data_IF_834181897003
#
_entry.id   IF_834181897003
#
_cell.length_a   1.000
_cell.length_b   1.000
_cell.length_c   1.000
_cell.angle_alpha   90.00
_cell.angle_beta   90.00
_cell.angle_gamma   90.00
#
_symmetry.space_group_name_H-M   'P 1'
#
loop_
_entity.id
_entity.type
_entity.pdbx_description
1 polymer ?
#
# COMPACT_ATOMS: atom_id res chain seq x y z
N UNK A 1 -2.54 -4.89 -24.42
CA UNK A 1 -2.17 -3.68 -24.31
C UNK A 1 -0.97 -3.77 -23.12
N UNK A 2 0.40 -3.64 -23.25
CA UNK A 2 1.75 -3.64 -22.52
C UNK A 2 1.54 -2.24 -21.42
N UNK A 3 1.19 -2.19 -20.37
CA UNK A 3 1.21 -0.99 -19.30
C UNK A 3 2.92 -1.03 -20.16
N UNK A 4 3.07 1.00 -20.36
CA UNK A 4 4.55 1.30 -20.08
C UNK A 4 4.85 1.35 -19.20
N UNK A 5 5.80 0.97 -18.35
CA UNK A 5 6.43 0.96 -17.11
C UNK A 5 7.12 2.30 -16.51
N UNK A 6 6.36 3.24 -15.99
CA UNK A 6 7.42 4.18 -15.42
C UNK A 6 8.53 3.91 -15.80
N UNK A 7 9.32 5.02 -16.19
CA UNK A 7 11.27 4.79 -16.73
C UNK A 7 11.34 4.85 -15.30
N UNK A 8 12.39 4.03 -14.34
CA UNK A 8 13.08 4.10 -13.50
C UNK A 8 12.76 3.69 -12.44
N UNK A 9 11.27 2.64 -11.90
CA UNK A 9 10.65 2.40 -10.92
C UNK A 9 11.57 1.24 -10.65
N UNK A 10 12.24 1.26 -9.23
CA UNK A 10 12.75 -0.18 -8.47
C UNK A 10 11.53 -0.91 -8.17
N UNK A 11 11.52 -1.96 -9.59
CA UNK A 11 10.56 -2.99 -9.68
C UNK A 11 10.93 -4.08 -9.24
N UNK A 12 11.23 -4.80 -7.71
CA UNK A 12 11.59 -5.91 -7.46
C UNK A 12 11.23 -7.18 -8.26
N UNK A 13 11.72 -7.99 -8.58
CA UNK A 13 11.31 -9.33 -9.16
C UNK A 13 9.96 -10.07 -8.24
N UNK A 14 8.87 -10.20 -8.45
CA UNK A 14 7.79 -10.77 -7.66
C UNK A 14 8.30 -12.13 -7.73
N UNK A 15 8.40 -12.79 -6.78
CA UNK A 15 8.31 -14.74 -6.91
C UNK A 15 7.07 -14.98 -6.75
N UNK A 16 6.34 -15.01 -7.98
CA UNK A 16 4.68 -15.41 -8.14
C UNK A 16 4.74 -16.63 -7.64
N UNK A 17 5.92 -17.87 -7.52
CA UNK A 17 5.59 -19.37 -6.97
C UNK A 17 5.85 -18.93 -5.61
N UNK A 18 6.29 -18.15 -4.82
CA UNK A 18 6.11 -17.97 -3.89
C UNK A 18 5.09 -17.32 -2.82
N UNK A 19 4.39 -16.57 -3.98
CA UNK A 19 3.06 -15.48 -3.74
C UNK A 19 1.99 -16.92 -4.09
N UNK A 20 2.20 -17.37 -4.74
CA UNK A 20 0.89 -18.56 -4.93
C UNK A 20 0.96 -19.79 -3.82
N UNK A 21 2.27 -19.88 -2.97
CA UNK A 21 2.23 -21.02 -1.74
C UNK A 21 1.93 -20.22 -0.53
N UNK A 22 1.94 -19.32 -0.62
CA UNK A 22 1.99 -18.24 0.88
C UNK A 22 0.67 -18.27 0.65
N UNK A 23 -0.42 -17.31 -0.09
CA UNK A 23 -1.87 -17.65 -0.96
C UNK A 23 -2.25 -18.79 -0.23
N UNK A 24 -1.78 -20.22 -0.65
CA UNK A 24 -2.61 -21.73 -0.59
C UNK A 24 -2.49 -22.31 0.43
N UNK A 25 -1.57 -21.91 1.55
CA UNK A 25 -1.20 -21.99 2.64
C UNK A 25 -2.41 -21.01 3.46
N UNK A 26 -2.79 -20.01 3.50
CA UNK A 26 -3.59 -19.73 4.42
C UNK A 26 -5.07 -19.91 3.96
N UNK A 27 -5.65 -19.75 2.48
CA UNK A 27 -6.49 -19.91 1.78
C UNK A 27 -6.72 -21.23 2.09
N UNK A 28 -6.11 -22.06 2.26
CA UNK A 28 -6.30 -24.06 2.00
C UNK A 28 -6.81 -23.97 3.59
N UNK A 29 -6.09 -23.97 4.69
CA UNK A 29 -6.16 -23.55 6.20
C UNK A 29 -7.43 -23.39 6.44
N UNK A 30 -8.02 -21.84 6.11
CA UNK A 30 -9.30 -21.71 6.37
C UNK A 30 -10.09 -22.17 5.57
N UNK A 31 -10.60 -22.66 4.39
CA UNK A 31 -11.25 -23.48 4.04
C UNK A 31 -12.06 -24.73 4.62
N UNK A 32 -11.01 -25.34 5.09
CA UNK A 32 -10.96 -26.56 6.25
C UNK A 32 -11.65 -26.30 7.50
N UNK A 33 -11.35 -25.00 8.01
CA UNK A 33 -11.72 -24.99 9.61
C UNK A 33 -12.97 -24.46 9.87
N UNK A 34 -13.78 -23.49 9.16
CA UNK A 34 -14.75 -22.68 9.25
C UNK A 34 -15.34 -22.14 7.77
N UNK A 35 -16.45 -22.03 7.80
CA UNK A 35 -17.79 -21.54 6.68
C UNK A 35 -16.73 -19.98 6.62
N UNK A 36 -17.36 -19.35 5.47
CA UNK A 36 -16.84 -18.04 5.03
C UNK A 36 -16.88 -17.37 5.92
N UNK A 37 -17.08 -17.19 7.46
CA UNK A 37 -16.83 -16.27 8.72
C UNK A 37 -16.39 -15.49 9.18
N UNK A 38 -15.29 -16.03 9.41
CA UNK A 38 -14.24 -15.87 10.45
C UNK A 38 -13.00 -15.11 9.84
N UNK A 39 -12.53 -14.65 9.09
CA UNK A 39 -11.48 -14.30 8.16
C UNK A 39 -10.91 -12.52 7.85
N UNK A 40 -12.36 -11.94 8.75
CA UNK A 40 -12.03 -10.64 8.33
C UNK A 40 -10.62 -9.90 8.41
N UNK A 41 -10.67 -9.28 7.28
CA UNK A 41 -8.84 -8.12 6.84
C UNK A 41 -7.59 -9.19 7.07
N UNK A 42 -7.64 -10.23 7.65
CA UNK A 42 -6.97 -10.69 7.95
C UNK A 42 -6.01 -11.80 6.75
N UNK A 43 -6.83 -12.22 5.90
CA UNK A 43 -6.65 -12.94 4.83
C UNK A 43 -5.15 -12.36 3.83
N UNK A 44 -5.04 -11.22 3.73
CA UNK A 44 -4.47 -10.09 2.93
C UNK A 44 -3.36 -10.05 3.36
N UNK A 45 -3.07 -9.79 4.67
CA UNK A 45 -2.19 -9.93 5.82
C UNK A 45 -1.90 -10.77 5.81
N UNK A 46 -1.80 -12.05 6.21
CA UNK A 46 -1.41 -13.36 6.46
C UNK A 46 -0.70 -13.75 5.45
N UNK A 47 -0.95 -13.68 3.94
CA UNK A 47 -0.84 -14.56 2.86
C UNK A 47 0.68 -13.25 2.24
N UNK A 48 0.69 -11.80 2.88
CA UNK A 48 1.90 -10.88 2.78
C UNK A 48 2.89 -11.40 3.88
N UNK A 49 2.24 -11.87 4.96
CA UNK A 49 3.01 -12.04 6.05
C UNK A 49 4.26 -13.27 5.49
N UNK A 50 3.49 -14.22 5.32
CA UNK A 50 3.84 -16.08 4.77
C UNK A 50 4.76 -15.32 3.34
N UNK A 51 4.37 -14.54 2.20
CA UNK A 51 5.35 -14.04 1.36
C UNK A 51 6.53 -13.16 1.70
N UNK A 52 6.50 -12.61 2.86
CA UNK A 52 7.83 -11.94 2.97
C UNK A 52 8.44 -12.91 3.78
N UNK A 53 7.90 -13.56 4.69
CA UNK A 53 8.65 -14.50 5.30
C UNK A 53 8.05 -15.86 5.56
N UNK A 54 8.66 -16.91 4.76
CA UNK A 54 7.87 -18.28 5.00
C UNK A 54 7.59 -18.78 6.27
N UNK A 55 9.37 -18.62 6.64
CA UNK A 55 9.33 -19.36 8.14
C UNK A 55 8.24 -18.64 9.01
N UNK A 56 7.66 -19.67 10.40
CA UNK A 56 6.48 -18.82 11.22
C UNK A 56 7.40 -18.50 12.44
N UNK A 57 8.48 -19.08 12.44
CA UNK A 57 9.23 -18.91 13.82
C UNK A 57 9.46 -17.75 14.15
N UNK A 58 9.85 -16.65 12.83
CA UNK A 58 9.74 -14.93 12.79
C UNK A 58 8.96 -14.23 12.57
N UNK A 59 7.37 -14.57 12.79
CA UNK A 59 6.56 -14.16 13.23
C UNK A 59 6.02 -13.31 14.57
N UNK A 60 5.31 -12.54 14.75
CA UNK A 60 4.68 -12.34 15.89
C UNK A 60 5.75 -12.12 17.01
N UNK A 61 6.84 -11.36 16.88
CA UNK A 61 7.71 -11.52 17.76
C UNK A 61 7.97 -10.26 18.92
N UNK A 62 7.95 -9.97 19.80
CA UNK A 62 8.00 -9.14 20.98
C UNK A 62 9.22 -8.10 20.53
N UNK A 63 9.09 -7.18 20.03
CA UNK A 63 9.91 -6.06 19.97
C UNK A 63 9.66 -4.72 20.81
N UNK A 64 10.20 -4.32 21.88
CA UNK A 64 10.05 -3.63 23.18
C UNK A 64 8.69 -3.59 23.83
N UNK A 65 7.70 -3.18 23.62
CA UNK A 65 6.24 -2.76 24.33
C UNK A 65 5.19 -3.24 23.05
N UNK A 66 6.06 -3.46 21.84
CA UNK A 66 5.17 -4.10 20.86
C UNK A 66 5.48 -5.90 20.35
N UNK A 67 4.30 -6.07 19.36
CA UNK A 67 4.54 -7.24 19.08
C UNK A 67 4.68 -6.95 17.29
N UNK A 68 5.72 -7.20 16.75
CA UNK A 68 6.36 -6.94 15.22
C UNK A 68 5.95 -8.34 14.31
N UNK A 69 5.22 -7.87 13.21
CA UNK A 69 4.36 -8.68 12.48
C UNK A 69 5.34 -10.04 12.12
N UNK A 70 6.77 -9.63 11.78
CA UNK A 70 7.84 -9.99 11.24
C UNK A 70 9.19 -9.13 11.68
N UNK A 71 9.87 -10.46 12.64
CA UNK A 71 10.94 -10.19 12.73
C UNK A 71 12.07 -11.39 12.78
N UNK A 72 13.31 -10.90 12.24
CA UNK A 72 14.37 -11.90 12.23
C UNK A 72 15.50 -11.89 13.08
N UNK A 73 15.52 -10.79 13.52
CA UNK A 73 16.38 -10.04 14.40
C UNK A 73 17.65 -9.12 13.51
N UNK A 74 17.24 -8.94 12.58
CA UNK A 74 17.88 -7.65 11.73
C UNK A 74 17.47 -6.49 11.49
N UNK A 75 16.03 -6.95 10.64
CA UNK A 75 15.10 -6.15 10.55
C UNK A 75 13.77 -6.45 11.13
N UNK A 76 13.03 -5.48 10.68
CA UNK A 76 11.08 -5.61 11.32
C UNK A 76 10.21 -5.83 9.79
N UNK A 77 9.69 -6.05 9.20
CA UNK A 77 8.60 -6.35 8.34
C UNK A 77 7.10 -6.33 9.27
N UNK A 78 6.49 -5.07 8.66
CA UNK A 78 5.25 -4.40 9.20
C UNK A 78 4.37 -4.76 8.08
N UNK A 79 3.14 -5.46 7.90
CA UNK A 79 2.40 -5.66 7.22
C UNK A 79 1.34 -4.43 7.67
N UNK A 80 0.45 -3.25 6.94
CA UNK A 80 -0.14 -2.30 7.44
C UNK A 80 -1.34 -2.36 6.23
N UNK A 81 -1.89 -3.16 6.62
CA UNK A 81 -3.53 -2.83 5.86
C UNK A 81 -3.98 -1.55 6.19
N UNK A 82 -4.40 -1.10 6.89
CA UNK A 82 -5.30 0.02 7.59
C UNK A 82 -4.52 1.24 7.43
N UNK A 83 -4.76 2.06 8.36
CA UNK A 83 -3.79 3.42 8.80
C UNK A 83 -2.98 3.63 9.34
N UNK A 84 -1.84 4.28 8.42
CA UNK A 84 -0.67 4.43 9.16
C UNK A 84 -0.03 5.72 10.78
N UNK A 85 -1.14 5.83 10.61
CA UNK A 85 -1.70 6.87 11.70
C UNK A 85 -1.38 5.46 13.45
N UNK A 86 -1.53 4.35 13.45
CA UNK A 86 -1.19 3.38 14.41
C UNK A 86 -0.06 3.01 14.45
N UNK A 87 1.21 3.04 13.53
CA UNK A 87 2.34 3.05 13.58
C UNK A 87 3.17 3.71 14.13
N UNK A 88 2.46 5.22 14.58
CA UNK A 88 3.31 5.84 15.08
C UNK A 88 4.23 5.78 16.15
N UNK A 89 3.41 4.54 17.16
CA UNK A 89 4.38 4.61 18.73
C UNK A 89 5.05 3.22 18.33
N UNK A 90 4.74 2.21 17.21
CA UNK A 90 5.89 0.84 16.81
C UNK A 90 6.63 1.89 15.95
N UNK A 91 6.65 2.70 14.96
CA UNK A 91 8.26 3.47 14.44
C UNK A 91 9.04 3.91 15.34
N UNK A 92 8.56 4.62 16.11
CA UNK A 92 9.08 5.41 17.58
C UNK A 92 10.28 4.73 18.36
N UNK A 93 9.56 3.37 18.50
CA UNK A 93 10.31 2.18 19.44
C UNK A 93 11.20 1.77 18.38
N UNK A 94 10.83 0.96 17.28
CA UNK A 94 11.92 0.32 16.56
C UNK A 94 12.72 0.95 15.12
N UNK A 95 12.53 2.14 15.20
CA UNK A 95 13.53 2.82 14.39
C UNK A 95 14.96 2.81 15.13
N UNK A 96 14.82 3.08 15.99
CA UNK A 96 16.19 3.56 16.97
C UNK A 96 17.18 2.29 17.09
N UNK A 97 17.01 1.34 16.58
CA UNK A 97 17.28 -0.25 17.08
C UNK A 97 17.49 -1.17 15.73
N UNK A 98 16.14 -0.87 14.69
CA UNK A 98 15.95 -1.79 13.92
C UNK A 98 16.09 -0.99 12.25
N UNK A 99 16.05 -1.98 11.25
CA UNK A 99 15.63 -1.50 9.86
C UNK A 99 14.21 -1.90 9.95
N UNK A 100 13.39 -0.93 9.93
CA UNK A 100 11.48 -1.18 9.55
C UNK A 100 11.26 -0.99 8.27
N UNK A 101 10.62 -1.98 7.43
CA UNK A 101 10.39 -1.99 6.38
C UNK A 101 8.71 -2.02 6.28
N UNK A 102 7.62 -1.35 6.22
CA UNK A 102 6.11 -1.24 5.88
C UNK A 102 5.68 -1.97 4.54
N UNK A 103 5.36 -2.43 5.09
CA UNK A 103 4.43 -3.38 3.64
C UNK A 103 3.05 -2.71 3.32
N UNK A 104 2.58 -2.00 2.05
CA UNK A 104 1.16 -1.64 1.95
C UNK A 104 0.35 -2.08 0.98
N UNK A 105 -0.03 -3.07 1.50
CA UNK A 105 -1.11 -3.72 -0.21
C UNK A 105 -2.27 -2.97 -0.52
N UNK A 106 -1.84 -2.49 -1.41
CA UNK A 106 -2.91 -1.32 -2.68
C UNK A 106 -3.77 -2.30 -3.74
N UNK A 107 -4.74 -2.37 -3.60
CA UNK A 107 -5.87 -2.91 -4.29
C UNK A 107 -5.62 -2.31 -5.83
N UNK A 108 -5.09 -2.81 -6.71
CA UNK A 108 -5.06 -2.56 -8.08
C UNK A 108 -6.17 -2.57 -9.00
N UNK A 109 -6.54 -4.06 -9.24
CA UNK A 109 -7.75 -4.32 -9.27
C UNK A 109 -8.71 -5.05 -8.64
N UNK A 110 -10.37 -4.71 -8.35
CA UNK A 110 -10.76 -5.70 -7.69
C UNK A 110 -11.91 -6.31 -8.40
N UNK A 111 -12.64 -7.59 -7.77
CA UNK A 111 -13.98 -8.13 -8.32
C UNK A 111 -14.43 -8.30 -6.83
N UNK A 112 -15.70 -7.62 -6.71
CA UNK A 112 -16.95 -7.66 -5.47
C UNK A 112 -17.49 -8.83 -5.96
N UNK A 113 -17.86 -9.52 -4.95
CA UNK A 113 -18.65 -10.34 -4.73
C UNK A 113 -19.72 -10.21 -3.58
N UNK A 114 -20.99 -10.54 -3.54
CA UNK A 114 -21.88 -10.26 -2.20
C UNK A 114 -22.44 -11.38 -1.34
N UNK A 115 -22.34 -11.64 -0.71
CA UNK A 115 -22.52 -12.90 0.43
C UNK A 115 -24.00 -12.74 0.73
N UNK A 116 -24.87 -12.88 0.52
CA UNK A 116 -26.66 -13.19 1.80
C UNK A 116 -26.12 -13.70 2.67
N UNK A 117 -26.43 -13.04 3.82
CA UNK A 117 -26.22 -13.66 5.01
C UNK A 117 -26.97 -14.55 5.81
N UNK A 118 -28.29 -14.94 5.02
CA UNK A 118 -29.13 -15.69 5.00
C UNK A 118 -29.29 -16.87 4.47
N UNK A 119 -28.70 -16.88 3.35
CA UNK A 119 -29.16 -18.37 2.46
C UNK A 119 -27.63 -18.44 2.06
N UNK A 120 -26.44 -17.83 2.70
CA UNK A 120 -24.87 -17.86 2.66
C UNK A 120 -24.62 -17.62 0.58
N UNK A 121 -25.48 -17.21 -0.13
CA UNK A 121 -25.31 -17.41 -1.19
C UNK A 121 -24.37 -16.49 -1.86
N UNK A 122 -23.14 -16.83 -3.03
CA UNK A 122 -22.58 -15.52 -3.55
C UNK A 122 -22.91 -15.27 -4.76
N UNK A 123 -22.98 -14.16 -5.19
CA UNK A 123 -23.10 -13.52 -6.48
C UNK A 123 -22.09 -13.55 -7.33
N UNK A 124 -22.62 -13.34 -8.65
CA UNK A 124 -21.52 -13.18 -9.72
C UNK A 124 -20.22 -12.33 -9.29
N UNK A 125 -18.86 -12.43 -9.46
CA UNK A 125 -18.13 -11.38 -9.42
C UNK A 125 -18.48 -10.39 -10.29
N UNK A 126 -18.60 -8.99 -10.03
CA UNK A 126 -18.73 -7.71 -10.46
C UNK A 126 -17.03 -7.04 -10.30
N UNK A 127 -16.36 -6.90 -11.98
CA UNK A 127 -14.94 -5.93 -11.76
C UNK A 127 -15.77 -4.53 -11.33
N UNK A 128 -14.55 -4.16 -10.05
CA UNK A 128 -14.75 -2.68 -9.91
C UNK A 128 -14.12 -1.65 -10.84
N UNK A 129 -14.78 -0.75 -11.00
CA UNK A 129 -14.19 0.50 -12.18
C UNK A 129 -12.71 1.21 -11.73
N UNK A 130 -12.97 1.35 -10.12
CA UNK A 130 -11.54 2.15 -9.42
C UNK A 130 -10.49 0.95 -9.09
N UNK A 131 -9.30 1.54 -10.09
CA UNK A 131 -8.47 1.20 -9.81
C UNK A 131 -7.05 1.75 -8.67
N UNK A 132 -6.39 0.81 -8.16
CA UNK A 132 -5.27 1.89 -7.68
C UNK A 132 -4.38 1.95 -7.90
N UNK A 133 -3.22 2.94 -7.62
CA UNK A 133 -2.38 2.89 -8.14
C UNK A 133 -1.23 3.40 -6.72
N UNK A 134 0.21 3.53 -6.61
CA UNK A 134 1.07 3.71 -5.85
C UNK A 134 0.98 5.43 -4.88
N UNK A 135 0.25 6.08 -5.59
CA UNK A 135 0.24 7.31 -4.75
C UNK A 135 -0.95 7.60 -3.99
N UNK A 136 -1.64 6.59 -3.79
CA UNK A 136 -3.03 6.52 -2.92
C UNK A 136 -2.01 6.12 -1.91
N UNK A 137 -0.43 5.64 -1.34
CA UNK A 137 0.23 5.46 -0.56
C UNK A 137 0.31 6.78 0.04
N UNK A 138 0.67 8.07 -0.21
CA UNK A 138 0.82 9.44 0.12
C UNK A 138 0.18 9.92 1.24
N UNK A 139 -1.45 9.49 1.18
CA UNK A 139 -2.42 9.74 2.11
C UNK A 139 -1.76 9.23 3.42
N UNK A 140 -1.39 7.15 3.20
CA UNK A 140 -0.86 7.56 4.53
C UNK A 140 0.18 8.06 5.15
N UNK A 141 1.38 7.67 4.08
CA UNK A 141 3.01 8.29 4.29
C UNK A 141 2.77 10.10 5.18
N UNK A 142 1.63 10.59 4.53
CA UNK A 142 1.50 11.68 5.30
C UNK A 142 1.00 11.84 7.03
N UNK A 143 0.54 10.52 7.45
CA UNK A 143 0.26 10.33 8.72
C UNK A 143 1.56 10.46 9.60
N UNK A 144 2.86 10.10 8.75
CA UNK A 144 3.99 9.67 9.55
C UNK A 144 4.81 10.57 8.64
N UNK A 145 4.81 11.42 8.04
CA UNK A 145 5.93 12.28 7.80
C UNK A 145 6.92 12.42 8.60
N UNK A 146 6.87 12.26 9.80
CA UNK A 146 7.87 12.97 10.76
C UNK A 146 9.09 11.38 10.88
N UNK A 147 8.44 10.68 10.50
CA UNK A 147 9.66 9.62 9.88
C UNK A 147 10.54 9.59 8.73
N UNK A 148 9.34 9.61 7.97
CA UNK A 148 10.38 9.46 6.24
C UNK A 148 11.38 10.11 6.37
N UNK A 149 12.42 10.94 6.91
CA UNK A 149 13.76 11.08 6.92
C UNK A 149 14.49 10.24 7.42
N UNK A 150 13.93 9.32 8.38
CA UNK A 150 14.84 8.01 8.93
C UNK A 150 15.51 7.08 7.97
N UNK A 151 17.05 6.94 7.56
CA UNK A 151 17.19 6.00 6.93
C UNK A 151 16.63 4.59 7.58
N UNK A 152 16.67 4.19 8.32
CA UNK A 152 16.32 3.04 8.51
C UNK A 152 14.33 2.52 8.02
N UNK A 153 13.65 3.52 7.47
CA UNK A 153 12.86 3.27 7.74
C UNK A 153 12.42 2.99 5.72
N UNK A 154 11.76 2.10 5.41
CA UNK A 154 11.44 1.36 4.11
C UNK A 154 10.11 1.51 4.12
N UNK A 155 9.82 1.24 2.54
CA UNK A 155 8.38 1.04 2.34
C UNK A 155 8.65 -0.11 0.67
N UNK A 156 7.40 -0.83 1.06
CA UNK A 156 6.87 -1.37 -0.18
C UNK A 156 5.56 -1.55 -0.64
N UNK A 157 5.46 -0.95 -1.64
CA UNK A 157 3.82 -1.06 -2.12
C UNK A 157 3.66 -2.25 -3.28
N UNK A 158 2.48 -3.10 -2.22
CA UNK A 158 2.50 -3.95 -3.18
C UNK A 158 0.74 -4.04 -4.15
N UNK A 159 1.26 -4.06 -5.12
CA UNK A 159 -0.16 -3.73 -5.47
C UNK A 159 -0.68 -5.29 -6.53
N UNK A 160 -2.00 -5.57 -5.46
CA UNK A 160 -2.58 -6.75 -5.74
C UNK A 160 -3.88 -6.63 -6.38
N UNK A 161 -3.92 -7.51 -7.29
CA UNK A 161 -4.87 -7.79 -7.67
C UNK A 161 -6.04 -8.54 -6.52
N UNK A 162 -7.11 -8.49 -6.37
CA UNK A 162 -8.11 -8.78 -5.12
C UNK A 162 -9.27 -9.35 -5.72
N UNK A 163 -9.94 -10.20 -4.71
CA UNK A 163 -11.26 -10.11 -4.90
C UNK A 163 -11.81 -9.93 -3.38
N UNK A 164 -13.16 -9.07 -3.39
CA UNK A 164 -13.37 -8.50 -2.21
C UNK A 164 -14.81 -8.88 -1.66
N UNK A 165 -15.00 -9.34 -0.89
CA UNK A 165 -16.21 -10.20 -0.54
C UNK A 165 -16.59 -9.03 0.67
N UNK A 166 -17.81 -9.18 0.01
CA UNK A 166 -19.16 -8.16 1.23
C UNK A 166 -20.77 -8.61 1.89
N UNK A 167 -21.05 -8.15 2.72
CA UNK A 167 -22.08 -8.48 3.38
C UNK A 167 -23.45 -7.88 2.95
N UNK A 168 -24.32 -9.05 2.36
CA UNK A 168 -25.32 -7.77 1.72
C UNK A 168 -26.51 -7.25 3.23
N UNK A 169 -25.92 -6.86 3.84
CA UNK A 169 -26.68 -6.00 5.57
C UNK A 169 -27.58 -5.16 5.17
N UNK A 170 -26.94 -4.01 3.77
CA UNK A 170 -27.75 -2.78 3.64
C UNK A 170 -26.79 -1.87 4.15
N UNK A 171 -26.19 -1.71 4.85
CA UNK A 171 -25.51 -0.50 5.13
C UNK A 171 -23.90 -0.60 5.28
N UNK A 172 -22.78 -0.23 5.13
CA UNK A 172 -21.78 0.12 5.73
C UNK A 172 -21.12 0.91 6.25
N UNK A 173 -20.23 0.62 7.45
CA UNK A 173 -20.24 1.45 8.36
C UNK A 173 -19.57 2.91 8.11
N UNK A 174 -19.57 3.29 6.96
CA UNK A 174 -19.26 4.54 6.37
C UNK A 174 -20.89 5.32 6.07
N UNK A 175 -21.48 4.71 6.37
CA UNK A 175 -23.46 5.21 6.12
C UNK A 175 -23.68 5.30 4.82
N UNK A 176 -22.52 4.43 4.20
CA UNK A 176 -22.86 4.19 2.31
C UNK A 176 -23.62 3.06 2.06
N UNK A 177 -25.10 3.26 1.66
CA UNK A 177 -25.99 2.25 0.89
C UNK A 177 -24.92 1.42 0.56
N UNK A 178 -25.27 -0.27 0.89
CA UNK A 178 -24.51 -1.67 0.31
C UNK A 178 -24.15 -2.54 0.65
N UNK A 179 -23.43 -2.49 1.32
CA UNK A 179 -22.66 -3.64 2.16
C UNK A 179 -21.96 -3.69 2.99
N UNK A 180 -21.40 -4.21 4.18
CA UNK A 180 -19.79 -4.19 5.11
C UNK A 180 -18.90 -5.15 4.03
N UNK A 181 -18.01 -4.69 4.20
CA UNK A 181 -16.95 -4.98 3.74
C UNK A 181 -16.44 -6.25 4.88
N UNK A 182 -17.03 -7.91 4.16
CA UNK A 182 -16.38 -9.34 4.79
C UNK A 182 -14.59 -9.22 4.82
N UNK A 183 -14.22 -9.67 3.55
CA UNK A 183 -12.89 -10.30 3.68
C UNK A 183 -12.28 -9.59 2.36
N UNK A 184 -10.87 -9.59 1.94
CA UNK A 184 -10.14 -9.09 0.64
C UNK A 184 -9.31 -10.63 0.73
N UNK A 185 -9.51 -11.12 -0.62
CA UNK A 185 -8.29 -12.53 -1.02
C UNK A 185 -7.66 -11.62 -2.04
N UNK A 186 -6.02 -11.31 -2.13
CA UNK A 186 -5.11 -11.54 -2.75
C UNK A 186 -5.19 -12.26 -3.82
N UNK A 187 -5.41 -11.67 -5.40
CA UNK A 187 -5.40 -13.17 -6.08
C UNK A 187 -4.62 -13.15 -7.34
N UNK A 188 -3.77 -11.71 -7.39
CA UNK A 188 -2.19 -11.92 -7.92
C UNK A 188 -1.48 -10.72 -7.17
N UNK A 189 -0.38 -11.02 -7.52
CA UNK A 189 1.13 -9.76 -6.84
C UNK A 189 1.59 -9.39 -8.15
N UNK A 190 1.11 -8.12 -8.97
CA UNK A 190 1.16 -7.43 -10.08
C UNK A 190 2.86 -6.92 -9.75
N UNK A 191 2.49 -5.87 -9.04
CA UNK A 191 4.03 -5.00 -9.04
C UNK A 191 4.53 -4.68 -7.51
N UNK A 192 5.70 -4.29 -7.46
CA UNK A 192 5.93 -4.02 -5.81
C UNK A 192 6.72 -2.60 -6.52
N UNK A 193 6.17 -1.53 -5.70
CA UNK A 193 6.87 -0.49 -5.41
C UNK A 193 7.79 -0.05 -4.29
N UNK A 194 8.99 0.55 -4.07
CA UNK A 194 9.95 -0.24 -3.42
C UNK A 194 10.50 1.43 -2.97
N UNK A 195 11.04 1.90 -1.81
CA UNK A 195 11.16 3.12 -1.22
C UNK A 195 12.07 2.78 0.00
N UNK A 196 13.93 3.13 -0.29
CA UNK A 196 14.74 2.04 0.15
C UNK A 196 15.46 3.64 1.00
N UNK A 197 15.84 4.45 -0.01
CA UNK A 197 16.08 6.00 0.11
C UNK A 197 15.44 6.97 0.00
N UNK A 198 15.81 7.77 -0.11
CA UNK A 198 15.43 9.36 -0.46
C UNK A 198 15.31 9.70 -1.56
N UNK A 199 16.37 8.57 -2.99
CA UNK A 199 16.09 9.34 -4.13
C UNK A 199 15.37 8.16 -4.49
N UNK A 200 14.60 7.53 -3.91
CA UNK A 200 13.61 6.51 -4.33
C UNK A 200 12.18 7.15 -4.72
N UNK A 201 11.77 8.40 -4.02
CA UNK A 201 10.77 9.61 -4.21
C UNK A 201 10.62 9.54 -5.50
N UNK A 202 11.77 9.58 -6.57
CA UNK A 202 11.96 10.16 -7.69
C UNK A 202 10.84 9.87 -8.51
N UNK A 203 11.12 8.27 -8.39
CA UNK A 203 9.99 7.39 -9.25
C UNK A 203 8.69 7.47 -9.45
N UNK A 204 7.82 8.79 -8.13
CA UNK A 204 6.67 9.80 -8.07
C UNK A 204 6.63 10.84 -9.36
N UNK A 205 7.69 10.89 -9.21
CA UNK A 205 7.63 12.11 -10.48
C UNK A 205 7.23 12.17 -11.77
N UNK A 206 6.32 12.47 -12.58
CA UNK A 206 6.40 11.60 -13.71
C UNK A 206 7.61 12.64 -14.80
N UNK A 207 7.57 11.55 -15.81
CA UNK A 207 8.59 11.48 -16.58
C UNK A 207 8.12 12.96 -17.60
N UNK A 208 7.14 12.99 -18.32
CA UNK A 208 6.23 14.36 -18.95
C UNK A 208 5.96 15.19 -18.17
N UNK A 209 6.62 15.68 -17.03
CA UNK A 209 6.50 16.95 -15.95
C UNK A 209 7.17 17.80 -16.86
N UNK A 210 6.46 19.06 -16.95
CA UNK A 210 7.38 20.37 -17.08
C UNK A 210 7.99 20.92 -16.23
N UNK A 211 9.15 21.44 -17.12
CA UNK A 211 10.15 22.23 -15.98
C UNK A 211 9.96 22.59 -14.42
N UNK A 212 8.88 23.68 -14.49
CA UNK A 212 8.12 24.46 -13.74
C UNK A 212 6.66 23.62 -13.77
N UNK A 213 6.11 23.58 -12.89
CA UNK A 213 4.43 22.70 -12.76
C UNK A 213 4.03 23.10 -11.88
N UNK A 214 2.70 23.33 -11.97
CA UNK A 214 2.02 23.74 -11.04
C UNK A 214 1.24 22.34 -10.19
N UNK A 215 0.45 21.84 -9.31
CA UNK A 215 0.02 20.80 -8.75
C UNK A 215 -1.35 20.35 -9.82
N UNK A 216 -1.69 21.15 -10.91
CA UNK A 216 -2.48 20.75 -11.13
C UNK A 216 -2.09 19.73 -12.76
N UNK A 217 -0.47 20.11 -13.39
CA UNK A 217 0.05 19.95 -14.26
C UNK A 217 0.41 18.34 -13.88
N UNK A 218 1.22 18.77 -12.30
CA UNK A 218 1.26 17.37 -11.39
C UNK A 218 0.00 16.00 -12.05
N UNK A 219 -1.28 16.53 -11.46
CA UNK A 219 -2.50 15.86 -11.31
C UNK A 219 -2.57 14.98 -12.76
N UNK A 220 -2.45 15.68 -13.82
CA UNK A 220 -2.71 15.85 -14.71
C UNK A 220 -1.97 14.40 -15.77
N UNK A 221 -0.36 14.69 -15.68
CA UNK A 221 0.76 13.80 -16.10
C UNK A 221 0.50 12.85 -14.89
N UNK A 222 0.25 12.67 -13.75
CA UNK A 222 -0.06 11.16 -12.67
C UNK A 222 -0.96 10.77 -12.98
N UNK A 223 -2.03 11.23 -13.78
CA UNK A 223 -3.52 10.69 -13.99
C UNK A 223 -4.36 10.72 -12.27
N UNK A 224 -4.24 11.20 -11.62
CA UNK A 224 -4.75 11.60 -10.07
C UNK A 224 -5.37 12.51 -9.92
N UNK A 225 -6.16 12.93 -9.00
CA UNK A 225 -7.06 13.91 -8.10
C UNK A 225 -5.92 14.57 -8.03
N UNK A 226 -6.36 16.30 -8.36
CA UNK A 226 -5.20 17.16 -7.26
C UNK A 226 -5.05 17.27 -6.00
N UNK A 227 -6.23 16.66 -5.40
CA UNK A 227 -5.52 16.45 -3.91
C UNK A 227 -4.91 15.80 -3.44
N UNK A 228 -4.89 14.83 -4.23
CA UNK A 228 -4.04 13.67 -3.90
C UNK A 228 -2.61 14.41 -4.36
N UNK A 229 -2.46 14.93 -5.74
CA UNK A 229 -1.55 15.90 -6.50
C UNK A 229 -0.55 16.78 -5.23
N UNK A 230 -1.62 17.37 -4.57
CA UNK A 230 -1.02 18.20 -3.45
C UNK A 230 -0.34 17.49 -2.44
N UNK A 231 -1.26 16.24 -2.00
CA UNK A 231 -0.10 15.68 -0.84
C UNK A 231 1.47 15.15 -1.02
N UNK A 232 0.81 14.60 -2.41
CA UNK A 232 2.28 13.89 -2.79
C UNK A 232 3.31 14.83 -2.86
N UNK A 233 2.96 16.08 -3.78
CA UNK A 233 4.21 17.08 -3.78
C UNK A 233 4.43 17.89 -2.36
N UNK A 234 3.54 17.88 -1.75
CA UNK A 234 4.26 18.17 0.04
C UNK A 234 5.14 17.58 0.30
N UNK A 235 4.97 15.86 0.50
CA UNK A 235 6.14 15.03 0.67
C UNK A 235 6.90 14.86 0.00
N UNK A 236 6.85 14.68 -1.47
CA UNK A 236 7.74 15.11 -2.10
C UNK A 236 9.11 16.07 -1.83
N UNK A 237 8.20 17.63 -1.46
CA UNK A 237 8.89 19.07 -1.16
C UNK A 237 10.21 18.46 0.09
N UNK A 238 9.42 17.90 1.17
CA UNK A 238 9.84 17.82 2.30
C UNK A 238 11.15 16.84 2.21
N UNK A 239 11.07 16.06 1.27
CA UNK A 239 12.07 14.76 1.13
C UNK A 239 13.25 15.55 -0.29
N UNK A 240 12.97 16.86 -0.79
CA UNK A 240 13.76 17.66 -1.20
C UNK A 240 14.14 16.85 -2.69
N UNK A 241 12.92 16.02 -3.32
CA UNK A 241 12.42 15.74 -4.15
C UNK A 241 12.14 16.95 -5.47
N UNK A 242 10.91 17.69 -4.90
CA UNK A 242 10.80 19.07 -5.25
C UNK A 242 11.16 20.30 -4.79
N UNK A 243 11.09 21.31 -5.65
CA UNK A 243 10.96 21.90 -4.83
C UNK A 243 10.04 23.83 -5.26
N UNK A 244 9.58 24.17 -3.75
CA UNK A 244 8.66 25.32 -3.98
C UNK A 244 9.37 26.89 -5.14
N UNK A 245 9.41 27.10 -6.09
CA UNK A 245 10.39 28.25 -6.58
C UNK A 245 9.30 29.76 -6.88
N UNK A 246 7.79 29.36 -6.41
CA UNK A 246 7.30 30.52 -6.29
C UNK A 246 5.34 30.20 -6.40
N UNK A 247 5.03 30.98 -6.90
CA UNK A 247 3.71 31.39 -7.26
C UNK A 247 3.03 31.57 -8.33
N UNK A 248 2.08 30.71 -9.07
CA UNK A 248 1.40 31.23 -10.68
C UNK A 248 0.21 31.70 -10.37
N UNK A 249 -0.24 32.90 -10.01
CA UNK A 249 -1.90 32.93 -9.62
C UNK A 249 -2.28 32.44 -7.91
N UNK A 250 -3.32 31.49 -7.74
CA UNK A 250 -2.82 31.11 -6.56
C UNK A 250 -2.71 29.72 -6.21
N UNK A 251 -1.35 29.35 -7.40
CA UNK A 251 -1.24 28.00 -7.16
C UNK A 251 0.38 27.88 -6.89
N UNK A 252 1.01 27.27 -6.13
CA UNK A 252 2.09 27.23 -6.08
C UNK A 252 2.91 26.55 -7.00
N UNK A 253 3.62 27.21 -7.60
CA UNK A 253 5.09 26.51 -8.99
C UNK A 253 5.81 25.91 -7.91
N UNK A 254 6.40 24.87 -8.75
CA UNK A 254 7.28 23.93 -8.33
C UNK A 254 8.51 22.90 -9.79
N UNK A 255 9.34 22.56 -9.21
CA UNK A 255 10.51 22.14 -9.95
C UNK A 255 11.36 20.94 -9.65
N UNK A 256 11.26 20.08 -10.11
CA UNK A 256 12.27 18.78 -9.73
C UNK A 256 13.78 19.34 -9.21
N UNK A 257 13.90 18.86 -7.75
CA UNK A 257 15.51 19.41 -7.49
C UNK A 257 16.63 18.53 -8.44
N UNK A 258 17.63 19.00 -8.60
CA UNK A 258 19.11 18.67 -9.36
C UNK A 258 19.67 17.34 -7.95
N UNK A 259 19.11 16.40 -7.94
CA UNK A 259 19.94 15.24 -7.12
C UNK A 259 21.28 15.36 -7.78
N UNK A 260 22.02 15.60 -6.80
CA UNK A 260 23.44 15.94 -7.31
C UNK A 260 24.18 14.42 -6.94
N UNK A 261 24.44 13.30 -7.66
CA UNK A 261 24.83 12.50 -7.61
C UNK A 261 26.10 12.10 -7.25
#
# INVERSE_FOLDING_TARGET
MRLKTLAGVKTMCIDEERFEQAKNRIIGVSRERQGIGTLSEKTTHAVLKNYYAPDPAVHEIPVADFVADICDGKEIIEIQTRSFQAMRRKLAAFLPEYPVTIVYPIPRQKWLYWIDEETGETSAGRKSPKKGNPYQAFIELYKIRQFLGDPNLHFRFALLDMEEYRLLNGWSRDRKKGSERFDRIPTAFVEEVCIDCREDYMQFVPYEIPENFTAKEFAKCAKIPVRLAQTTLLLLTEQKIVERIGKEGRSYLYRVCEILS
#
